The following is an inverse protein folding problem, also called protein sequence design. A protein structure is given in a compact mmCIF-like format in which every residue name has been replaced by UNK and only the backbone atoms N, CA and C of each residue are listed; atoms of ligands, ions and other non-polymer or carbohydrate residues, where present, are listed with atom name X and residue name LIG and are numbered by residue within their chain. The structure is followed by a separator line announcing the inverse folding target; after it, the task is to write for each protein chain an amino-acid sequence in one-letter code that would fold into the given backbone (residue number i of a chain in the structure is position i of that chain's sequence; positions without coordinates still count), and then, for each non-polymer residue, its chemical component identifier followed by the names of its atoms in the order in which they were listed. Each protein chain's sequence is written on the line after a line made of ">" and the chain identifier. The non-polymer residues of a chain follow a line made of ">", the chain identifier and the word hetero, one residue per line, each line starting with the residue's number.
data_IF_367729884401
#
_entry.id   IF_367729884401
#
_cell.length_a   1.000
_cell.length_b   1.000
_cell.length_c   1.000
_cell.angle_alpha   90.00
_cell.angle_beta   90.00
_cell.angle_gamma   90.00
#
_symmetry.space_group_name_H-M   'P 1'
#
loop_
_entity.id
_entity.type
_entity.pdbx_description
1 polymer ?
#
# COMPACT_ATOMS: atom_id res chain seq x y z
N UNK A 1 14.35 -18.09 3.06
CA UNK A 1 14.09 -16.83 1.80
C UNK A 1 14.33 -17.29 0.09
N UNK A 2 15.47 -18.25 -0.17
CA UNK A 2 16.28 -18.86 -1.14
C UNK A 2 14.95 -19.77 -1.93
N UNK A 3 14.29 -20.47 -0.77
CA UNK A 3 13.55 -21.50 -0.94
C UNK A 3 12.49 -21.44 -1.97
N UNK A 4 11.69 -20.39 -2.40
CA UNK A 4 11.11 -20.34 -3.63
C UNK A 4 11.80 -20.04 -4.75
N UNK A 5 12.98 -20.07 -5.13
CA UNK A 5 13.93 -19.27 -6.04
C UNK A 5 13.95 -20.70 -6.85
N UNK A 6 14.50 -22.13 -6.44
CA UNK A 6 15.19 -23.25 -6.79
C UNK A 6 14.04 -24.41 -5.65
N UNK A 7 12.90 -24.09 -5.74
CA UNK A 7 12.07 -25.17 -5.14
C UNK A 7 12.73 -26.99 -4.94
N UNK A 8 13.71 -27.07 -6.19
CA UNK A 8 13.94 -28.45 -5.61
C UNK A 8 15.66 -28.77 -5.48
N UNK A 9 15.95 -27.13 -5.21
CA UNK A 9 17.07 -27.05 -4.11
C UNK A 9 17.10 -26.77 -2.33
N UNK A 10 15.34 -26.56 -2.34
CA UNK A 10 15.25 -25.96 -0.84
C UNK A 10 14.72 -27.12 -0.16
N UNK A 11 15.32 -26.88 0.89
CA UNK A 11 15.78 -28.16 1.82
C UNK A 11 13.93 -28.38 2.79
N UNK A 12 13.56 -26.75 2.64
CA UNK A 12 11.93 -26.61 3.00
C UNK A 12 11.21 -27.25 2.08
N UNK A 13 11.23 -27.37 0.89
CA UNK A 13 10.27 -27.97 -0.12
C UNK A 13 10.75 -29.56 0.00
N UNK A 14 12.20 -30.06 0.16
CA UNK A 14 12.16 -31.61 0.73
C UNK A 14 11.26 -31.79 1.76
N UNK A 15 11.37 -30.98 3.00
CA UNK A 15 10.60 -32.05 4.08
C UNK A 15 8.98 -31.18 3.46
N UNK A 16 8.46 -30.33 2.82
CA UNK A 16 7.22 -29.82 2.80
C UNK A 16 6.68 -31.39 2.11
N UNK A 17 7.51 -31.91 0.92
CA UNK A 17 6.88 -32.71 0.10
C UNK A 17 7.52 -33.77 1.01
N UNK A 18 7.99 -34.07 1.60
CA UNK A 18 8.30 -35.53 2.67
C UNK A 18 6.98 -35.58 3.46
N UNK A 19 6.52 -34.29 3.68
CA UNK A 19 5.15 -34.34 5.02
C UNK A 19 3.81 -34.61 4.09
N UNK A 20 3.41 -36.17 4.59
CA UNK A 20 2.04 -36.73 4.01
C UNK A 20 1.24 -35.93 3.50
N UNK A 21 0.94 -35.10 4.57
CA UNK A 21 -0.92 -34.41 4.12
C UNK A 21 -0.26 -33.14 3.95
N UNK A 22 0.90 -32.43 3.99
CA UNK A 22 1.45 -31.06 3.31
C UNK A 22 1.82 -31.64 1.69
N UNK A 23 2.05 -32.67 1.35
CA UNK A 23 2.79 -33.04 -0.05
C UNK A 23 1.92 -32.55 -1.28
N UNK A 24 0.48 -32.28 -1.45
CA UNK A 24 -0.15 -31.84 -2.25
C UNK A 24 -0.22 -30.18 -2.24
N UNK A 25 -0.29 -29.84 -1.18
CA UNK A 25 0.13 -28.27 -1.18
C UNK A 25 1.43 -28.04 -1.26
N UNK A 26 2.50 -28.92 -1.03
CA UNK A 26 3.99 -28.32 -1.07
C UNK A 26 4.09 -28.20 -3.04
N UNK A 27 3.47 -29.38 -3.59
CA UNK A 27 3.80 -29.53 -4.84
C UNK A 27 2.80 -28.46 -5.88
N UNK A 28 1.63 -28.25 -5.17
CA UNK A 28 1.11 -27.11 -5.91
C UNK A 28 1.92 -25.74 -5.68
N UNK A 29 2.71 -25.33 -4.84
CA UNK A 29 3.17 -24.60 -4.45
C UNK A 29 4.90 -24.00 -4.90
N UNK A 30 5.37 -25.35 -5.25
CA UNK A 30 6.35 -25.69 -6.09
C UNK A 30 6.46 -25.32 -7.58
N UNK A 31 5.46 -25.64 -8.06
CA UNK A 31 4.58 -25.52 -9.39
C UNK A 31 4.05 -24.09 -9.49
N UNK A 32 3.51 -23.23 -8.55
CA UNK A 32 3.59 -21.72 -8.75
C UNK A 32 4.79 -21.06 -8.56
N UNK A 33 5.95 -21.42 -8.47
CA UNK A 33 7.19 -20.48 -7.76
C UNK A 33 7.86 -20.58 -9.77
N UNK A 34 7.37 -21.87 -10.97
CA UNK A 34 7.98 -21.53 -12.00
C UNK A 34 6.93 -20.74 -12.70
N UNK A 35 5.86 -20.08 -12.33
CA UNK A 35 4.66 -19.15 -13.37
C UNK A 35 5.17 -18.07 -13.22
N UNK A 36 5.38 -17.30 -14.55
CA UNK A 36 5.85 -16.46 -14.62
C UNK A 36 5.03 -15.42 -14.26
N UNK A 37 5.76 -14.23 -14.03
CA UNK A 37 5.43 -13.37 -12.71
C UNK A 37 3.91 -11.94 -14.12
N UNK A 38 3.78 -12.19 -15.25
CA UNK A 38 3.21 -11.34 -15.86
C UNK A 38 2.12 -12.85 -16.52
N UNK A 39 2.35 -14.31 -16.04
CA UNK A 39 1.17 -14.91 -16.37
C UNK A 39 0.60 -15.65 -15.11
N UNK A 40 1.34 -14.75 -13.60
CA UNK A 40 0.68 -15.01 -12.53
C UNK A 40 -1.22 -14.25 -12.31
N UNK A 41 -1.88 -14.92 -12.14
CA UNK A 41 -3.19 -14.80 -12.32
C UNK A 41 -3.94 -13.33 -11.47
N UNK A 42 -4.38 -12.45 -11.28
CA UNK A 42 -5.44 -11.55 -10.15
C UNK A 42 -5.65 -12.19 -9.24
N UNK A 43 -5.84 -11.38 -8.19
CA UNK A 43 -6.32 -11.60 -7.06
C UNK A 43 -8.09 -12.32 -7.59
N UNK A 44 -8.53 -11.33 -8.64
CA UNK A 44 -9.89 -11.34 -8.38
C UNK A 44 -9.83 -12.70 -9.35
N UNK A 45 -9.05 -13.12 -10.12
CA UNK A 45 -9.45 -14.42 -10.87
C UNK A 45 -9.03 -15.46 -10.13
N UNK A 46 -8.29 -15.62 -9.28
CA UNK A 46 -7.57 -16.24 -8.16
C UNK A 46 -9.17 -17.28 -7.61
N UNK A 47 -10.14 -16.34 -6.82
CA UNK A 47 -11.18 -16.66 -6.28
C UNK A 47 -12.04 -16.68 -6.60
N UNK A 48 -11.88 -16.85 -7.86
CA UNK A 48 -13.28 -17.02 -8.88
C UNK A 48 -12.60 -18.47 -9.50
N UNK A 49 -11.92 -19.28 -8.98
CA UNK A 49 -11.50 -20.53 -9.40
C UNK A 49 -10.86 -20.85 -11.06
N UNK A 50 -11.09 -19.65 -11.86
CA UNK A 50 -11.11 -20.14 -13.26
C UNK A 50 -9.94 -20.79 -13.87
N UNK A 51 -10.81 -21.66 -15.21
CA UNK A 51 -9.86 -21.92 -16.13
C UNK A 51 -8.20 -22.20 -16.22
N UNK A 52 -8.16 -21.07 -16.45
CA UNK A 52 -6.46 -20.46 -16.87
C UNK A 52 -5.68 -20.59 -15.75
N UNK A 53 -5.51 -20.57 -14.72
CA UNK A 53 -5.36 -21.12 -13.36
C UNK A 53 -5.10 -22.74 -13.80
N UNK A 54 -5.78 -23.32 -14.37
CA UNK A 54 -5.26 -24.85 -14.44
C UNK A 54 -4.09 -25.09 -15.45
N UNK A 55 -4.42 -24.27 -16.50
CA UNK A 55 -3.66 -24.51 -17.83
C UNK A 55 -2.45 -23.74 -17.61
N UNK A 56 -2.17 -22.65 -16.76
CA UNK A 56 -0.83 -22.45 -16.73
C UNK A 56 -0.25 -22.91 -15.39
N UNK A 57 -0.93 -23.66 -14.51
CA UNK A 57 -0.21 -24.81 -13.61
C UNK A 57 0.27 -25.91 -14.68
N UNK A 58 -0.57 -26.52 -15.24
CA UNK A 58 -0.38 -27.75 -16.07
C UNK A 58 0.64 -28.14 -16.81
N UNK A 59 0.84 -26.16 -17.13
CA UNK A 59 2.28 -26.51 -18.17
C UNK A 59 3.12 -26.26 -17.40
N UNK A 60 3.61 -25.62 -16.17
CA UNK A 60 4.26 -25.56 -14.89
C UNK A 60 5.02 -27.03 -14.40
N UNK A 61 3.83 -27.43 -14.35
CA UNK A 61 3.68 -28.98 -13.80
C UNK A 61 4.91 -30.13 -14.94
N UNK A 62 4.43 -30.06 -16.29
CA UNK A 62 5.23 -30.57 -17.35
C UNK A 62 6.38 -30.39 -17.44
N UNK A 63 6.94 -28.60 -16.48
CA UNK A 63 8.25 -28.86 -17.08
C UNK A 63 9.71 -29.22 -15.63
N UNK A 64 8.97 -29.36 -14.97
CA UNK A 64 9.51 -29.31 -13.55
C UNK A 64 10.15 -31.05 -13.63
N UNK A 65 9.93 -32.12 -14.39
CA UNK A 65 10.54 -33.62 -14.77
C UNK A 65 11.31 -33.10 -15.94
N UNK A 66 11.55 -31.82 -16.22
CA UNK A 66 13.22 -32.04 -17.49
C UNK A 66 14.50 -32.07 -16.91
N UNK A 67 14.54 -30.83 -15.26
CA UNK A 67 15.82 -30.16 -14.99
C UNK A 67 16.60 -30.73 -14.35
N UNK A 68 16.70 -32.02 -14.37
CA UNK A 68 18.13 -32.81 -14.21
C UNK A 68 19.26 -32.73 -15.11
N UNK A 69 20.04 -32.00 -15.00
CA UNK A 69 21.36 -31.82 -15.86
C UNK A 69 22.05 -32.25 -17.11
N UNK A 70 20.90 -32.33 -18.66
CA UNK A 70 21.24 -32.73 -19.46
C UNK A 70 20.91 -31.28 -20.26
N UNK A 71 22.13 -31.16 -21.22
CA UNK A 71 21.79 -30.00 -22.14
C UNK A 71 20.73 -30.25 -23.01
N UNK A 72 19.70 -29.11 -22.99
CA UNK A 72 18.21 -29.20 -23.14
C UNK A 72 18.39 -29.45 -25.03
N UNK A 73 17.46 -30.66 -25.18
CA UNK A 73 17.43 -30.80 -26.46
C UNK A 73 17.74 -30.09 -27.45
N UNK A 74 17.30 -28.89 -27.44
CA UNK A 74 17.39 -27.30 -28.75
C UNK A 74 18.90 -26.83 -28.53
N UNK A 75 19.55 -26.74 -27.23
CA UNK A 75 21.15 -26.66 -27.14
C UNK A 75 21.66 -27.36 -27.29
N UNK A 76 21.32 -28.77 -27.65
CA UNK A 76 22.23 -29.89 -28.80
C UNK A 76 21.69 -29.90 -30.07
N UNK A 77 21.27 -29.19 -30.62
CA UNK A 77 20.74 -29.48 -32.24
C UNK A 77 20.83 -27.98 -32.55
N UNK A 78 21.31 -26.98 -32.22
CA UNK A 78 21.60 -25.51 -32.64
C UNK A 78 22.44 -25.46 -32.81
N UNK A 79 23.79 -25.69 -32.36
CA UNK A 79 24.96 -26.13 -33.09
C UNK A 79 24.89 -26.20 -34.75
N UNK A 80 24.70 -28.37 -35.04
CA UNK A 80 24.24 -28.69 -35.75
C UNK A 80 23.18 -28.33 -37.00
N UNK A 81 22.22 -27.77 -36.60
CA UNK A 81 20.85 -26.77 -37.08
C UNK A 81 21.66 -25.48 -37.44
N UNK A 82 22.66 -24.75 -37.06
CA UNK A 82 23.18 -23.74 -37.82
C UNK A 82 24.08 -23.91 -39.13
N UNK A 83 25.02 -24.81 -38.58
CA UNK A 83 25.91 -25.45 -39.62
C UNK A 83 25.08 -26.16 -41.16
N UNK A 84 24.01 -26.90 -40.79
CA UNK A 84 23.50 -27.22 -41.78
C UNK A 84 22.25 -26.37 -42.63
N UNK A 85 22.22 -25.26 -42.30
CA UNK A 85 21.72 -24.24 -42.76
C UNK A 85 22.57 -23.70 -42.99
N UNK A 86 23.55 -23.32 -42.66
CA UNK A 86 24.93 -22.65 -43.64
C UNK A 86 25.28 -23.44 -44.39
N UNK A 87 25.55 -24.52 -44.34
CA UNK A 87 25.61 -25.42 -45.77
C UNK A 87 24.78 -25.42 -47.18
N UNK A 88 23.17 -25.82 -46.66
CA UNK A 88 22.17 -25.48 -47.40
C UNK A 88 22.39 -23.64 -48.34
N UNK A 89 22.50 -22.85 -47.43
CA UNK A 89 22.33 -21.28 -48.00
C UNK A 89 23.84 -21.47 -49.02
N UNK A 90 24.80 -21.85 -48.89
CA UNK A 90 26.15 -22.21 -49.87
C UNK A 90 26.28 -22.84 -50.27
N UNK A 91 25.43 -23.75 -50.69
CA UNK A 91 25.13 -24.69 -52.02
C UNK A 91 24.07 -24.00 -52.71
N UNK A 92 23.45 -23.27 -52.56
CA UNK A 92 22.63 -22.45 -53.52
C UNK A 92 22.95 -21.53 -53.81
N UNK A 93 23.87 -20.41 -52.77
CA UNK A 93 25.10 -19.47 -53.31
C UNK A 93 25.67 -20.06 -54.91
N UNK A 94 26.59 -21.22 -54.54
CA UNK A 94 27.60 -21.82 -55.63
C UNK A 94 26.54 -22.07 -56.61
N UNK A 95 25.27 -22.66 -56.25
CA UNK A 95 24.30 -22.88 -57.53
C UNK A 95 23.57 -21.52 -58.23
N UNK A 96 24.02 -20.66 -57.97
CA UNK A 96 23.76 -19.68 -58.66
C UNK A 96 22.30 -19.01 -58.09
N UNK A 97 22.15 -18.75 -57.05
CA UNK A 97 21.08 -18.55 -56.59
C UNK A 97 21.01 -17.72 -55.29
N UNK A 98 21.84 -16.65 -55.36
CA UNK A 98 22.31 -15.74 -54.30
C UNK A 98 21.29 -14.99 -53.50
N UNK A 99 19.91 -14.82 -54.07
CA UNK A 99 18.79 -14.50 -53.58
C UNK A 99 18.29 -15.36 -52.72
N UNK A 100 18.42 -16.93 -53.36
CA UNK A 100 17.22 -17.89 -52.49
C UNK A 100 18.17 -17.87 -51.47
N UNK A 101 19.76 -17.85 -51.43
CA UNK A 101 20.61 -18.29 -50.23
C UNK A 101 20.64 -17.24 -49.30
N UNK A 102 20.45 -15.88 -49.61
CA UNK A 102 19.85 -14.63 -48.91
C UNK A 102 18.63 -14.54 -47.93
N UNK A 103 17.50 -15.06 -48.63
CA UNK A 103 16.32 -14.88 -48.07
C UNK A 103 16.38 -16.46 -47.22
N UNK A 104 16.75 -17.29 -47.72
CA UNK A 104 17.17 -18.51 -46.77
C UNK A 104 17.61 -18.47 -45.44
N UNK A 105 18.60 -17.45 -45.40
CA UNK A 105 19.35 -17.02 -43.98
C UNK A 105 18.84 -15.83 -43.63
N UNK A 106 17.75 -14.95 -44.10
CA UNK A 106 17.16 -13.97 -43.14
C UNK A 106 16.35 -14.67 -42.58
N UNK A 107 15.48 -15.52 -42.71
CA UNK A 107 14.16 -16.37 -42.50
C UNK A 107 14.68 -17.28 -41.19
N UNK A 108 15.48 -17.88 -41.35
CA UNK A 108 16.59 -18.73 -40.52
C UNK A 108 16.84 -17.89 -39.30
N UNK A 109 17.62 -16.54 -39.66
CA UNK A 109 18.07 -15.68 -38.61
C UNK A 109 16.68 -15.14 -37.82
N UNK A 110 15.43 -14.80 -38.48
CA UNK A 110 14.17 -14.62 -37.78
C UNK A 110 13.93 -15.59 -36.58
N UNK A 111 13.92 -16.43 -37.25
CA UNK A 111 13.52 -17.71 -36.76
C UNK A 111 13.91 -18.17 -35.49
N UNK A 112 15.05 -18.36 -35.55
CA UNK A 112 16.42 -18.48 -34.85
C UNK A 112 16.46 -17.31 -33.64
N UNK A 113 16.36 -16.07 -34.21
CA UNK A 113 16.81 -14.86 -33.21
C UNK A 113 15.45 -14.77 -32.24
N UNK A 114 14.57 -14.85 -32.78
CA UNK A 114 12.96 -15.47 -32.06
C UNK A 114 13.06 -16.55 -30.87
N UNK A 115 13.58 -17.74 -31.15
CA UNK A 115 13.70 -18.78 -30.58
C UNK A 115 14.52 -18.51 -29.41
N UNK A 116 16.02 -17.67 -29.62
CA UNK A 116 16.83 -17.77 -28.69
C UNK A 116 16.47 -16.92 -27.93
N UNK A 117 15.98 -15.54 -28.03
CA UNK A 117 15.62 -14.60 -27.12
C UNK A 117 14.15 -14.94 -26.56
N UNK A 118 13.24 -15.83 -27.06
CA UNK A 118 12.36 -16.23 -25.71
C UNK A 118 12.85 -17.34 -24.74
N UNK A 119 13.66 -18.08 -25.72
CA UNK A 119 14.89 -19.17 -24.04
C UNK A 119 15.79 -18.43 -23.38
N UNK A 120 16.12 -17.30 -23.95
CA UNK A 120 17.01 -16.69 -22.88
C UNK A 120 16.12 -16.09 -22.07
N UNK A 121 15.07 -15.38 -22.16
CA UNK A 121 14.32 -15.05 -21.31
C UNK A 121 13.60 -15.73 -20.40
N UNK A 122 13.55 -16.85 -20.44
CA UNK A 122 13.19 -18.33 -20.25
C UNK A 122 14.11 -19.02 -18.71
N UNK A 123 15.59 -18.57 -18.96
CA UNK A 123 16.69 -18.75 -17.53
C UNK A 123 16.60 -18.47 -16.53
N UNK A 124 16.56 -19.15 -15.85
CA UNK A 124 15.98 -19.26 -14.29
C UNK A 124 17.08 -17.94 -13.24
N UNK A 125 18.30 -17.58 -14.44
CA UNK A 125 18.99 -16.59 -13.95
C UNK A 125 18.26 -15.48 -14.00
N UNK A 126 17.90 -15.21 -15.64
CA UNK A 126 17.42 -13.91 -16.24
C UNK A 126 15.80 -13.85 -15.67
N UNK A 127 15.11 -14.42 -14.80
CA UNK A 127 14.04 -14.84 -13.97
C UNK A 127 14.33 -14.13 -12.86
N UNK A 128 15.31 -14.94 -12.16
CA UNK A 128 15.45 -14.20 -11.08
C UNK A 128 16.11 -12.66 -11.10
N UNK A 129 17.14 -12.53 -11.60
CA UNK A 129 17.54 -10.99 -12.03
C UNK A 129 16.43 -10.26 -12.14
N UNK A 130 15.33 -10.30 -12.69
CA UNK A 130 14.32 -9.36 -13.52
C UNK A 130 13.20 -9.17 -12.32
N UNK A 131 13.28 -10.42 -10.83
CA UNK A 131 12.38 -10.64 -10.20
C UNK A 131 12.98 -9.62 -9.00
N UNK A 132 14.29 -9.82 -8.46
CA UNK A 132 15.05 -8.86 -7.90
C UNK A 132 15.31 -7.35 -8.13
N UNK A 133 15.09 -7.11 -9.61
CA UNK A 133 15.25 -6.02 -9.88
C UNK A 133 13.79 -5.19 -10.10
N UNK A 134 12.89 -5.68 -10.18
CA UNK A 134 10.93 -5.47 -9.92
C UNK A 134 10.71 -5.44 -7.95
N UNK A 135 11.40 -5.83 -7.42
CA UNK A 135 11.66 -5.79 -5.83
C UNK A 135 12.49 -5.00 -5.29
N UNK A 136 13.29 -4.53 -6.09
CA UNK A 136 14.54 -3.33 -5.63
C UNK A 136 13.09 -2.00 -6.28
N UNK A 137 12.70 -2.23 -7.22
CA UNK A 137 11.68 -1.06 -7.54
C UNK A 137 10.70 -0.93 -6.47
N UNK A 138 9.87 -2.06 -6.21
CA UNK A 138 8.82 -1.85 -5.29
C UNK A 138 9.29 -1.18 -3.84
N UNK A 139 10.16 -2.01 -3.57
CA UNK A 139 11.11 -1.36 -2.05
C UNK A 139 11.50 0.99 -2.54
N UNK A 140 11.71 0.79 -3.72
CA UNK A 140 11.80 2.54 -3.93
C UNK A 140 10.60 2.97 -3.95
N UNK A 141 9.79 2.31 -4.56
CA UNK A 141 8.26 2.95 -4.48
C UNK A 141 7.92 3.03 -3.38
N UNK A 142 7.73 2.19 -2.39
CA UNK A 142 7.46 2.00 -1.01
C UNK A 142 8.26 2.96 -0.21
N UNK A 143 9.23 3.06 -0.08
CA UNK A 143 10.02 4.54 0.48
C UNK A 143 9.64 5.72 0.05
N UNK A 144 9.44 6.09 -0.91
CA UNK A 144 8.54 6.95 -2.05
C UNK A 144 7.35 7.99 -1.34
N UNK A 145 6.61 6.50 -0.57
CA UNK A 145 5.60 6.61 -0.19
C UNK A 145 5.42 7.35 1.33
N UNK A 146 6.67 6.56 1.82
CA UNK A 146 6.70 6.88 3.03
C UNK A 146 7.48 7.90 3.53
N UNK A 147 8.56 8.32 2.73
CA UNK A 147 8.52 10.00 2.68
C UNK A 147 7.31 10.81 2.50
N UNK A 148 6.57 10.64 1.13
CA UNK A 148 5.56 11.71 1.61
C UNK A 148 5.11 11.39 2.80
N UNK A 149 4.75 10.13 3.05
CA UNK A 149 3.94 10.52 4.58
C UNK A 149 4.59 11.00 5.74
N UNK A 150 6.01 11.22 5.41
CA UNK A 150 6.40 11.69 6.63
C UNK A 150 6.45 13.16 6.29
N UNK A 151 6.32 13.91 5.15
CA UNK A 151 5.99 15.27 4.66
C UNK A 151 4.44 15.77 5.26
N UNK A 152 3.60 14.85 4.75
CA UNK A 152 1.98 15.12 4.69
C UNK A 152 1.90 15.46 6.58
N UNK A 153 2.54 14.28 7.56
CA UNK A 153 2.57 14.21 8.73
C UNK A 153 3.50 15.70 9.37
N UNK A 154 4.45 16.19 8.80
CA UNK A 154 4.95 17.46 9.06
C UNK A 154 3.84 18.91 8.71
N UNK A 155 3.46 18.68 7.56
CA UNK A 155 2.57 19.97 7.31
C UNK A 155 1.58 19.54 8.43
N UNK A 156 0.73 18.52 8.27
CA UNK A 156 -0.32 18.70 9.57
C UNK A 156 0.26 19.24 11.18
N UNK A 157 1.37 18.90 11.51
CA UNK A 157 2.32 19.39 12.93
C UNK A 157 1.88 21.22 12.92
N UNK A 158 2.35 21.90 11.47
CA UNK A 158 2.55 22.91 11.27
C UNK A 158 1.32 23.74 11.08
N UNK A 159 0.37 22.99 10.53
CA UNK A 159 -0.66 23.44 10.10
C UNK A 159 -1.62 23.66 11.94
N UNK A 160 -1.47 22.42 12.69
CA UNK A 160 -1.82 22.88 14.38
C UNK A 160 -1.29 23.84 14.89
N UNK A 161 0.14 23.84 14.84
CA UNK A 161 0.82 25.37 15.29
C UNK A 161 0.40 26.09 14.69
N UNK A 162 0.20 26.96 13.58
CA UNK A 162 -0.50 28.26 13.11
C UNK A 162 -2.13 28.01 13.25
N UNK A 163 -3.07 27.07 13.67
CA UNK A 163 -4.24 27.26 13.86
C UNK A 163 -4.61 27.27 15.08
N UNK A 164 -3.69 27.41 15.60
CA UNK A 164 -4.13 27.18 17.34
C UNK A 164 -5.11 28.59 17.69
N UNK A 165 -4.35 30.07 17.13
CA UNK A 165 -5.16 31.39 17.64
C UNK A 165 -7.06 30.67 16.98
N UNK A 166 -6.52 30.05 15.63
CA UNK A 166 -7.97 30.26 15.31
C UNK A 166 -9.08 29.18 15.62
N UNK A 167 -8.51 28.30 17.05
CA UNK A 167 -8.65 26.85 17.44
C UNK A 167 -9.56 27.54 18.72
N UNK A 168 -8.51 28.64 19.13
CA UNK A 168 -9.15 29.80 20.61
C UNK A 168 -10.72 29.82 20.62
N UNK A 169 -10.28 31.05 18.87
CA UNK A 169 -11.45 31.80 18.79
C UNK A 169 -12.88 31.44 18.71
N UNK A 170 -12.60 29.89 17.49
CA UNK A 170 -13.94 29.16 17.72
C UNK A 170 -14.53 28.24 18.72
N UNK A 171 -13.59 28.34 19.76
CA UNK A 171 -14.01 27.80 20.78
C UNK A 171 -14.35 28.90 21.83
N UNK A 172 -14.03 30.19 22.13
CA UNK A 172 -14.90 30.99 22.35
C UNK A 172 -15.96 31.56 22.13
N UNK A 173 -16.08 31.58 20.83
CA UNK A 173 -17.80 31.17 20.28
C UNK A 173 -18.37 30.14 20.13
N UNK A 174 -17.84 28.78 20.53
CA UNK A 174 -18.68 27.86 20.86
C UNK A 174 -19.30 28.10 22.69
N UNK A 175 -18.52 28.31 23.02
CA UNK A 175 -18.54 28.86 25.01
C UNK A 175 -19.29 29.75 24.60
N UNK A 176 -19.24 31.05 24.06
CA UNK A 176 -20.16 32.32 24.00
C UNK A 176 -21.75 31.62 23.65
N UNK A 177 -21.92 31.25 22.68
CA UNK A 177 -23.34 30.22 21.99
C UNK A 177 -23.69 29.57 23.43
N UNK A 178 -23.28 28.97 23.97
CA UNK A 178 -23.65 27.73 25.03
C UNK A 178 -24.14 28.56 25.70
N UNK A 179 -23.24 29.71 26.85
CA UNK A 179 -23.90 30.80 27.64
C UNK A 179 -25.02 31.33 27.07
N UNK A 180 -24.86 31.88 26.11
CA UNK A 180 -26.12 32.98 25.60
C UNK A 180 -27.00 31.96 25.37
N UNK A 181 -27.25 30.61 25.22
CA UNK A 181 -28.18 29.47 24.71
C UNK A 181 -28.79 29.70 26.66
N UNK A 182 -28.00 29.66 27.83
CA UNK A 182 -28.69 28.74 28.70
C UNK A 182 -28.96 30.07 29.41
N UNK A 183 -28.52 31.20 29.16
CA UNK A 183 -29.33 32.43 29.36
C UNK A 183 -30.53 32.92 29.19
N UNK A 184 -30.98 32.71 27.55
CA UNK A 184 -31.98 32.81 26.74
C UNK A 184 -32.74 31.71 26.96
N UNK A 185 -32.58 30.48 27.19
CA UNK A 185 -33.55 28.80 27.13
C UNK A 185 -34.99 29.02 28.75
N UNK A 186 -34.95 30.47 29.26
CA UNK A 186 -35.35 30.45 29.92
C UNK A 186 -36.11 31.75 30.12
N UNK A 187 -36.21 32.58 28.65
CA UNK A 187 -37.33 33.72 28.60
C UNK A 187 -38.08 32.76 27.25
N UNK A 188 -39.50 32.66 27.55
CA UNK A 188 -40.27 32.00 26.78
C UNK A 188 -40.95 33.47 25.85
N UNK A 189 -41.88 32.75 24.45
CA UNK A 189 -42.04 33.92 23.68
C UNK A 189 -43.21 34.11 23.98
N UNK A 190 -43.90 33.88 25.39
CA UNK A 190 -44.58 34.50 25.75
C UNK A 190 -44.56 35.54 26.24
N UNK A 191 -43.47 35.86 27.03
CA UNK A 191 -43.21 37.64 27.44
C UNK A 191 -42.93 38.29 26.18
N UNK A 192 -42.71 37.99 25.07
CA UNK A 192 -43.17 39.05 24.02
C UNK A 192 -44.20 39.68 23.93
N UNK A 193 -45.04 39.67 24.43
CA UNK A 193 -46.65 39.98 24.38
C UNK A 193 -46.51 41.87 25.06
N UNK A 194 -45.44 41.67 26.09
CA UNK A 194 -44.87 42.87 26.99
C UNK A 194 -44.50 43.85 26.00
N UNK A 195 -43.99 43.56 24.59
CA UNK A 195 -43.34 44.61 23.56
C UNK A 195 -44.44 44.92 22.70
N UNK A 196 -44.34 46.15 23.01
CA UNK A 196 -45.40 47.06 22.09
C UNK A 196 -45.13 46.27 20.40
N UNK A 197 -46.38 46.48 20.02
CA UNK A 197 -46.45 46.44 18.85
C UNK A 197 -46.88 44.02 18.47
N UNK A 198 -46.25 43.57 19.41
CA UNK A 198 -46.41 42.39 19.06
C UNK A 198 -47.53 41.63 19.93
N UNK A 199 -48.74 41.34 19.04
CA UNK A 199 -49.71 40.55 19.72
C UNK A 199 -49.51 38.68 19.74
N UNK A 200 -51.01 38.57 20.36
CA UNK A 200 -51.46 36.89 20.80
C UNK A 200 -50.84 36.30 19.33
N UNK A 201 -51.39 36.76 18.29
CA UNK A 201 -51.29 36.12 17.00
C UNK A 201 -49.91 36.14 16.29
N UNK A 202 -48.82 36.61 17.09
CA UNK A 202 -47.57 36.37 16.76
C UNK A 202 -46.71 35.25 17.43
N UNK A 203 -47.27 35.32 18.58
CA UNK A 203 -46.85 33.81 19.77
C UNK A 203 -47.42 32.93 19.04
N UNK A 204 -48.91 33.00 18.94
CA UNK A 204 -49.41 31.28 18.11
C UNK A 204 -48.52 31.09 16.82
N UNK A 205 -47.57 32.22 15.86
CA UNK A 205 -47.12 32.01 14.81
C UNK A 205 -45.42 31.36 14.64
N UNK A 206 -45.04 32.25 16.43
CA UNK A 206 -44.07 31.59 16.09
C UNK A 206 -43.76 30.01 17.13
N UNK A 207 -44.48 29.99 17.99
CA UNK A 207 -45.23 28.84 18.71
C UNK A 207 -45.06 27.55 17.42
N UNK A 208 -46.01 27.87 16.59
CA UNK A 208 -46.30 26.63 15.28
C UNK A 208 -45.07 26.91 14.57
N UNK A 209 -44.14 27.60 14.50
CA UNK A 209 -42.76 27.45 13.49
C UNK A 209 -41.77 26.61 14.51
N UNK A 210 -42.18 26.40 15.68
CA UNK A 210 -41.55 25.46 16.65
C UNK A 210 -40.23 26.56 17.63
N UNK A 211 -40.58 27.78 17.40
CA UNK A 211 -39.88 28.58 18.36
C UNK A 211 -40.76 29.04 19.45
N UNK A 212 -40.27 28.40 20.76
CA UNK A 212 -41.13 28.27 22.15
C UNK A 212 -39.73 29.38 22.91
N UNK A 213 -38.78 29.44 22.93
CA UNK A 213 -37.58 30.26 23.61
C UNK A 213 -37.34 31.53 22.98
N UNK A 214 -36.49 32.35 23.55
CA UNK A 214 -35.63 33.58 22.95
C UNK A 214 -34.16 33.19 22.43
N UNK A 215 -33.81 31.15 22.71
CA UNK A 215 -32.78 30.91 22.64
C UNK A 215 -33.14 30.57 20.97
N UNK A 216 -34.33 29.95 20.26
CA UNK A 216 -34.42 29.38 19.21
C UNK A 216 -34.94 30.33 18.09
N UNK A 217 -35.16 31.86 18.81
CA UNK A 217 -35.09 32.75 18.00
C UNK A 217 -34.34 33.24 17.39
N UNK A 218 -33.60 32.42 16.35
CA UNK A 218 -31.90 32.89 15.71
C UNK A 218 -32.46 33.66 14.45
N UNK A 219 -31.58 35.10 13.90
CA UNK A 219 -32.33 36.01 13.05
C UNK A 219 -33.14 34.96 11.78
N UNK A 220 -32.26 33.63 11.22
CA UNK A 220 -32.86 32.69 10.63
C UNK A 220 -33.70 32.59 10.91
N UNK A 221 -34.34 32.40 12.06
CA UNK A 221 -35.34 31.40 12.38
C UNK A 221 -36.95 32.56 12.23
N UNK A 222 -36.46 33.62 12.52
CA UNK A 222 -37.02 35.23 12.75
C UNK A 222 -37.90 35.18 11.27
N UNK A 223 -36.95 35.29 10.33
CA UNK A 223 -37.24 35.18 8.64
C UNK A 223 -37.65 34.28 7.84
N UNK A 224 -37.48 33.40 8.35
CA UNK A 224 -38.22 31.98 8.11
C UNK A 224 -40.18 31.96 8.18
N UNK A 225 -40.23 32.67 9.50
CA UNK A 225 -41.82 32.65 10.06
C UNK A 225 -42.38 33.38 8.92
N UNK A 226 -43.09 32.61 8.12
CA UNK A 226 -44.40 32.97 7.44
C UNK A 226 -45.36 33.70 8.11
N UNK A 227 -45.92 34.95 7.28
CA UNK A 227 -47.15 35.93 7.74
C UNK A 227 -46.66 37.27 9.18
N UNK A 228 -45.55 37.14 9.10
CA UNK A 228 -45.28 38.03 10.34
C UNK A 228 -44.64 39.28 9.45
N UNK A 229 -45.23 40.59 9.45
CA UNK A 229 -44.59 41.35 8.62
C UNK A 229 -43.38 41.74 9.37
N UNK A 230 -42.25 42.74 8.62
CA UNK A 230 -41.04 42.92 8.69
C UNK A 230 -40.82 44.47 10.20
N UNK A 231 -41.98 44.98 10.42
CA UNK A 231 -42.53 45.35 11.42
C UNK A 231 -41.75 44.93 12.40
N UNK A 232 -42.79 43.64 12.76
CA UNK A 232 -42.79 42.63 13.79
C UNK A 232 -41.62 42.20 13.70
N UNK A 233 -40.96 41.85 12.79
CA UNK A 233 -39.26 40.84 13.03
C UNK A 233 -38.20 41.48 13.32
N UNK A 234 -38.26 43.22 12.62
CA UNK A 234 -37.51 44.12 13.40
C UNK A 234 -37.38 44.38 14.73
N UNK A 235 -39.22 44.40 15.50
CA UNK A 235 -38.89 43.80 17.32
C UNK A 235 -38.62 42.76 17.78
N UNK A 236 -39.28 41.82 17.17
CA UNK A 236 -38.25 40.51 17.61
C UNK A 236 -36.94 40.44 17.64
N UNK A 237 -36.21 40.76 16.65
CA UNK A 237 -34.50 41.02 16.68
C UNK A 237 -34.55 41.92 17.92
N UNK A 238 -35.12 43.27 17.84
CA UNK A 238 -34.39 44.38 19.11
C UNK A 238 -35.02 43.76 20.76
N UNK A 239 -35.91 43.04 20.71
CA UNK A 239 -36.37 42.46 21.77
C UNK A 239 -35.98 41.15 21.87
N UNK A 240 -34.85 40.35 21.25
CA UNK A 240 -33.18 39.93 21.45
C UNK A 240 -32.45 39.91 21.39
N UNK A 241 -31.99 41.05 20.67
CA UNK A 241 -30.45 41.86 20.53
C UNK A 241 -30.72 42.59 22.06
N UNK A 242 -31.92 43.02 22.89
CA UNK A 242 -32.05 43.64 24.28
C UNK A 242 -31.89 42.55 25.24
N UNK A 243 -31.98 41.52 25.06
CA UNK A 243 -32.16 40.18 25.79
C UNK A 243 -30.70 39.90 26.14
N UNK A 244 -30.03 39.85 24.58
CA UNK A 244 -28.65 39.68 24.75
C UNK A 244 -27.80 40.57 25.42
N UNK A 245 -27.98 41.79 25.37
CA UNK A 245 -27.45 43.16 26.09
C UNK A 245 -27.32 43.14 27.50
N UNK A 246 -28.93 42.55 28.07
CA UNK A 246 -29.31 42.18 29.41
C UNK A 246 -27.78 40.72 29.44
N UNK A 247 -27.94 40.40 29.11
CA UNK A 247 -26.91 39.05 29.45
C UNK A 247 -25.23 39.49 29.31
N UNK A 248 -24.86 40.67 28.45
CA UNK A 248 -23.89 40.95 28.30
C UNK A 248 -22.47 40.48 29.09
N UNK A 249 -22.93 40.33 30.12
CA UNK A 249 -22.00 40.33 32.02
C UNK A 249 -21.95 38.51 31.71
N UNK A 250 -22.97 38.22 31.64
CA UNK A 250 -23.01 36.48 31.72
C UNK A 250 -22.26 35.22 30.48
N UNK A 251 -22.00 36.55 29.67
CA UNK A 251 -21.08 35.95 28.64
C UNK A 251 -19.46 36.14 28.39
N UNK A 252 -19.04 35.01 28.71
CA UNK A 252 -17.50 35.14 28.66
C UNK A 252 -16.62 35.85 27.13
N UNK A 253 -16.20 36.83 27.45
CA UNK A 253 -15.19 37.39 26.35
C UNK A 253 -14.12 36.98 26.11
N UNK A 254 -13.63 35.81 26.99
CA UNK A 254 -12.55 35.47 27.58
C UNK A 254 -12.91 33.12 27.97
N UNK A 255 -11.56 32.81 26.74
CA UNK A 255 -11.80 31.23 27.77
C UNK A 255 -11.56 31.52 28.88
N UNK A 256 -12.10 30.89 29.85
CA UNK A 256 -11.20 30.41 31.40
C UNK A 256 -9.84 29.68 30.98
N UNK A 257 -9.47 29.92 31.84
CA UNK A 257 -7.97 29.41 32.31
C UNK A 257 -7.80 27.97 32.50
N UNK A 258 -8.80 27.50 32.67
CA UNK A 258 -8.82 25.85 32.83
C UNK A 258 -9.27 25.29 31.42
N UNK A 259 -9.92 25.91 30.34
CA UNK A 259 -10.66 25.29 29.04
C UNK A 259 -9.20 25.75 28.49
N UNK A 260 -8.44 26.93 28.20
CA UNK A 260 -7.13 27.45 27.55
C UNK A 260 -6.43 26.24 27.94
N UNK A 261 -5.97 25.74 29.03
CA UNK A 261 -5.26 24.89 29.31
C UNK A 261 -5.55 23.29 29.08
N UNK A 262 -6.78 23.27 28.81
CA UNK A 262 -7.48 21.82 28.15
C UNK A 262 -6.84 22.11 26.66
N UNK A 263 -7.35 23.09 25.93
CA UNK A 263 -6.83 23.22 24.83
C UNK A 263 -5.50 23.49 24.09
N UNK A 264 -4.92 23.62 25.17
CA UNK A 264 -3.48 23.69 24.42
C UNK A 264 -2.67 22.16 25.07
N UNK A 265 -3.23 21.40 26.06
CA UNK A 265 -2.65 20.10 25.94
C UNK A 265 -3.44 18.94 25.41
N UNK A 266 -4.67 19.46 24.61
CA UNK A 266 -5.08 18.83 23.50
C UNK A 266 -3.78 19.03 22.25
N UNK A 267 -3.70 19.86 21.79
CA UNK A 267 -2.57 20.10 20.82
C UNK A 267 -1.65 19.92 20.65
N UNK A 268 -0.57 19.96 22.36
CA UNK A 268 0.62 19.15 22.87
C UNK A 268 0.37 17.82 22.46
N UNK A 269 -0.72 17.28 23.09
CA UNK A 269 -0.90 15.70 22.78
C UNK A 269 -0.80 15.24 21.28
N UNK A 270 -1.84 16.26 20.58
CA UNK A 270 -1.63 15.47 19.63
C UNK A 270 -0.49 15.85 18.74
N UNK A 271 0.34 16.93 18.77
CA UNK A 271 1.92 16.80 18.38
C UNK A 271 2.58 16.04 18.71
N UNK A 272 2.58 15.64 19.99
CA UNK A 272 3.61 14.25 19.83
C UNK A 272 3.15 13.01 19.72
N UNK A 273 1.79 12.64 19.30
CA UNK A 273 1.10 11.86 18.62
C UNK A 273 2.09 11.49 16.99
N UNK A 274 2.04 13.02 16.33
CA UNK A 274 2.12 13.02 14.82
C UNK A 274 3.86 12.92 15.03
N UNK A 275 4.57 13.31 16.21
CA UNK A 275 5.73 13.23 16.00
C UNK A 275 6.52 11.90 16.67
N UNK A 276 5.07 11.37 17.28
CA UNK A 276 6.00 9.77 17.26
C UNK A 276 5.17 8.75 16.17
N UNK A 277 4.17 9.16 15.27
CA UNK A 277 3.64 8.56 14.23
C UNK A 277 5.04 9.00 12.98
N UNK A 278 5.92 10.02 12.98
CA UNK A 278 6.69 9.99 12.26
C UNK A 278 8.12 9.89 12.15
N UNK A 279 8.29 9.42 13.47
CA UNK A 279 9.04 8.67 14.34
C UNK A 279 9.29 6.91 13.54
N UNK A 280 8.08 6.74 13.71
CA UNK A 280 7.75 5.06 13.42
C UNK A 280 7.98 4.96 12.17
N UNK A 281 7.46 6.16 11.20
CA UNK A 281 7.74 6.18 9.72
C UNK A 281 8.67 6.14 9.05
N UNK A 282 9.77 6.94 9.87
CA UNK A 282 11.45 7.17 9.11
C UNK A 282 11.40 5.62 9.42
N UNK A 283 11.47 4.77 11.02
CA UNK A 283 12.20 3.58 11.13
C UNK A 283 11.89 2.88 9.99
N UNK A 284 10.40 2.62 9.32
CA UNK A 284 10.24 2.30 8.87
C UNK A 284 10.84 2.40 7.46
N UNK A 285 10.97 3.75 6.59
CA UNK A 285 12.12 4.05 5.96
C UNK A 285 13.43 3.60 5.73
N UNK A 286 13.84 3.54 6.79
CA UNK A 286 15.49 3.02 6.99
C UNK A 286 15.35 1.56 7.15
N UNK A 287 14.32 0.54 7.28
CA UNK A 287 14.08 -0.55 7.24
C UNK A 287 14.10 -1.08 5.85
N UNK A 288 12.96 -0.65 5.10
CA UNK A 288 12.99 -0.39 3.58
C UNK A 288 14.46 -0.49 2.77
N UNK A 289 15.05 0.72 3.26
CA UNK A 289 16.11 1.28 2.96
C UNK A 289 17.62 -0.25 2.78
N UNK A 290 17.63 -0.39 4.07
CA UNK A 290 18.15 -2.20 4.10
C UNK A 290 18.03 -3.19 3.19
N UNK A 291 16.40 -2.85 3.41
CA UNK A 291 16.11 -4.53 2.62
C UNK A 291 16.61 -4.48 1.27
N UNK A 292 16.24 -2.86 0.74
CA UNK A 292 16.65 -2.27 -0.73
C UNK A 292 18.09 -2.82 -0.99
N UNK A 293 19.10 -2.35 0.33
CA UNK A 293 20.17 -2.38 -0.45
C UNK A 293 20.73 -4.01 -0.49
N UNK A 294 20.02 -4.86 0.43
CA UNK A 294 20.30 -6.51 0.57
C UNK A 294 19.96 -7.26 -0.83
N UNK A 295 18.96 -6.34 -1.53
CA UNK A 295 18.12 -6.39 -2.74
C UNK A 295 19.14 -6.21 -4.12
N UNK A 296 19.92 -4.81 -3.80
CA UNK A 296 20.96 -4.33 -4.59
C UNK A 296 21.96 -5.13 -4.58
N UNK A 297 22.53 -5.57 -3.69
CA UNK A 297 24.00 -6.38 -3.01
C UNK A 297 23.56 -7.95 -3.75
N UNK A 298 22.52 -8.71 -3.65
CA UNK A 298 22.22 -9.95 -4.42
C UNK A 298 21.78 -9.72 -5.60
N UNK A 299 21.53 -8.76 -6.15
CA UNK A 299 21.53 -8.31 -7.79
C UNK A 299 23.12 -8.34 -8.32
N UNK A 300 24.22 -7.53 -7.17
CA UNK A 300 25.23 -6.86 -8.22
C UNK A 300 26.55 -8.53 -7.81
N UNK A 301 25.75 -9.12 -7.32
CA UNK A 301 26.37 -10.79 -7.01
C UNK A 301 26.35 -11.63 -7.91
N UNK A 302 25.31 -11.60 -8.46
CA UNK A 302 24.53 -12.84 -9.41
C UNK A 302 25.79 -12.20 -11.38
N UNK A 303 26.18 -13.26 -11.39
CA UNK A 303 26.80 -13.17 -12.82
C UNK A 303 26.23 -12.26 -14.13
N UNK A 304 26.24 -11.67 -14.62
CA UNK A 304 26.07 -10.82 -15.84
C UNK A 304 25.92 -12.00 -17.25
N UNK A 305 24.78 -12.47 -17.30
CA UNK A 305 24.18 -13.37 -18.92
C UNK A 305 24.29 -12.47 -20.18
N UNK A 306 24.45 -11.69 -20.37
CA UNK A 306 24.41 -11.50 -21.53
C UNK A 306 23.45 -12.03 -22.76
N UNK A 307 22.64 -11.78 -23.65
CA UNK A 307 22.25 -12.25 -24.78
C UNK A 307 23.31 -13.17 -25.52
N UNK A 308 24.44 -12.71 -26.16
CA UNK A 308 25.67 -12.76 -26.39
C UNK A 308 26.40 -14.02 -25.82
N UNK A 309 26.61 -14.03 -24.59
CA UNK A 309 27.03 -15.24 -23.80
C UNK A 309 26.49 -16.12 -23.48
N UNK A 310 24.93 -16.24 -23.59
CA UNK A 310 24.05 -17.09 -24.20
C UNK A 310 24.16 -18.05 -25.44
N UNK A 311 24.38 -16.66 -26.56
CA UNK A 311 24.53 -17.80 -28.18
C UNK A 311 25.81 -17.96 -28.23
N UNK A 312 26.87 -17.95 -27.46
CA UNK A 312 28.20 -18.21 -27.41
C UNK A 312 27.98 -19.79 -26.36
N UNK A 313 27.16 -19.87 -25.47
CA UNK A 313 26.81 -21.41 -24.95
C UNK A 313 26.13 -22.16 -25.97
N UNK A 314 24.89 -21.56 -26.80
CA UNK A 314 24.60 -22.68 -27.92
C UNK A 314 25.70 -23.03 -29.09
N UNK A 315 26.35 -22.31 -28.98
CA UNK A 315 27.66 -22.64 -30.03
C UNK A 315 28.42 -23.54 -29.39
N UNK A 316 28.47 -23.83 -28.16
CA UNK A 316 29.63 -24.96 -27.62
C UNK A 316 30.94 -23.69 -27.62
N UNK A 317 31.31 -22.72 -26.99
CA UNK A 317 32.25 -21.39 -26.66
C UNK A 317 32.19 -21.51 -25.67
N UNK A 318 31.37 -21.40 -25.20
CA UNK A 318 31.22 -20.76 -23.63
C UNK A 318 30.64 -21.73 -22.61
N UNK A 319 30.59 -21.67 -21.68
CA UNK A 319 29.88 -22.48 -20.42
C UNK A 319 28.75 -21.68 -19.87
N UNK A 320 27.58 -22.04 -19.43
CA UNK A 320 26.32 -20.89 -18.62
C UNK A 320 27.40 -21.03 -17.09
N UNK A 321 27.24 -19.57 -17.07
CA UNK A 321 27.66 -19.51 -15.09
C UNK A 321 27.08 -20.80 -14.49
N UNK A 322 27.83 -21.56 -13.74
CA UNK A 322 27.37 -22.82 -12.72
C UNK A 322 26.60 -22.21 -11.85
N UNK A 323 25.51 -23.22 -11.52
CA UNK A 323 24.58 -22.85 -9.90
C UNK A 323 25.44 -23.44 -8.96
N UNK A 324 26.80 -23.75 -8.80
CA UNK A 324 27.51 -24.17 -7.92
C UNK A 324 27.51 -23.41 -6.83
N UNK A 325 27.20 -22.38 -6.92
CA UNK A 325 26.89 -21.67 -5.60
C UNK A 325 25.29 -21.09 -5.40
N UNK A 326 25.40 -22.66 -4.51
CA UNK A 326 24.13 -22.96 -3.58
C UNK A 326 23.88 -21.59 -2.95
N UNK A 327 22.55 -21.44 -2.61
CA UNK A 327 21.66 -20.13 -1.96
C UNK A 327 23.28 -19.97 -0.72
N UNK A 328 23.41 -18.52 -0.53
CA UNK A 328 24.78 -18.20 0.10
C UNK A 328 24.34 -18.82 1.46
N UNK A 329 25.63 -19.73 1.85
CA UNK A 329 25.29 -20.07 3.06
C UNK A 329 25.27 -19.29 4.15
N UNK A 330 24.45 -19.33 5.34
CA UNK A 330 24.48 -18.09 5.97
C UNK A 330 26.00 -18.21 6.88
N UNK A 331 26.46 -16.93 6.68
CA UNK A 331 27.64 -16.73 7.51
C UNK A 331 27.64 -17.02 8.86
N UNK A 332 28.51 -18.06 9.42
CA UNK A 332 28.20 -18.23 11.26
C UNK A 332 27.85 -17.55 11.80
N UNK A 333 28.44 -15.84 11.68
CA UNK A 333 27.76 -14.57 12.02
C UNK A 333 26.09 -14.23 12.23
N UNK A 334 25.91 -14.63 10.97
CA UNK A 334 24.76 -14.93 10.82
C UNK A 334 23.35 -15.24 10.92
N UNK A 335 23.73 -16.49 11.50
CA UNK A 335 23.31 -17.50 12.50
C UNK A 335 23.03 -17.18 13.61
N UNK A 336 24.46 -16.59 14.30
CA UNK A 336 24.09 -16.18 15.38
C UNK A 336 23.25 -14.94 15.82
N UNK A 337 23.08 -13.90 14.97
CA UNK A 337 22.43 -13.03 14.50
C UNK A 337 20.96 -13.40 14.52
N UNK A 338 20.44 -14.46 14.10
CA UNK A 338 19.44 -15.21 14.05
C UNK A 338 19.51 -15.96 14.95
N UNK A 339 19.97 -16.97 15.89
CA UNK A 339 19.80 -16.94 16.95
C UNK A 339 19.26 -16.32 17.89
N UNK A 340 20.12 -15.31 18.19
CA UNK A 340 19.81 -14.31 19.46
C UNK A 340 18.48 -13.68 19.08
N UNK A 341 18.19 -13.56 18.54
CA UNK A 341 16.95 -12.59 17.78
C UNK A 341 15.44 -14.18 17.78
N UNK A 342 15.96 -15.42 17.85
CA UNK A 342 14.48 -16.07 17.56
C UNK A 342 14.76 -16.91 19.15
N UNK A 343 15.08 -16.18 19.94
CA UNK A 343 14.16 -16.67 21.39
C UNK A 343 13.48 -16.28 21.84
N UNK A 344 12.36 -17.27 21.24
CA UNK A 344 11.29 -17.48 21.78
C UNK A 344 11.17 -17.38 23.12
N UNK A 345 10.46 -16.21 23.93
CA UNK A 345 10.43 -16.58 25.22
C UNK A 345 9.66 -17.88 25.94
N UNK A 346 10.25 -18.55 26.41
CA UNK A 346 9.31 -19.23 27.09
C UNK A 346 8.17 -19.51 27.39
N UNK A 347 7.54 -20.22 27.70
CA UNK A 347 5.64 -19.88 27.49
C UNK A 347 5.79 -19.89 28.86
N UNK A 348 5.23 -18.62 29.47
CA UNK A 348 5.58 -18.44 31.04
C UNK A 348 3.94 -19.54 31.39
N UNK A 349 4.32 -20.53 32.24
CA UNK A 349 3.34 -21.11 32.87
C UNK A 349 2.70 -20.99 33.23
N UNK A 350 1.05 -20.23 33.03
CA UNK A 350 0.15 -19.22 34.14
C UNK A 350 -0.90 -20.56 33.84
N UNK A 351 -0.72 -21.32 35.26
CA UNK A 351 -1.80 -22.32 35.14
C UNK A 351 -3.29 -21.56 35.96
N UNK A 352 -3.38 -20.58 34.89
CA UNK A 352 -4.76 -20.12 35.06
C UNK A 352 -5.14 -20.03 33.91
N UNK A 353 -6.31 -20.20 33.34
CA UNK A 353 -6.87 -19.37 31.74
C UNK A 353 -7.25 -18.40 32.35
N UNK A 354 -7.27 -17.33 31.26
CA UNK A 354 -6.64 -15.82 31.26
C UNK A 354 -7.89 -15.17 30.68
N UNK A 355 -9.05 -15.78 31.09
CA UNK A 355 -10.79 -15.46 31.17
C UNK A 355 -11.07 -15.55 32.33
N UNK A 356 -10.88 -15.94 33.12
CA UNK A 356 -11.49 -16.03 34.99
C UNK A 356 -10.61 -15.19 35.59
N UNK A 357 -9.95 -13.68 34.72
CA UNK A 357 -10.03 -12.60 36.08
C UNK A 357 -10.83 -11.47 34.96
N UNK A 358 -12.07 -11.35 34.86
CA UNK A 358 -12.59 -10.79 34.64
C UNK A 358 -14.04 -9.65 35.78
#
# INVERSE_FOLDING_TARGET
>A
DADFYAPEESPLFNVLLETEPLRDLADALRTACYVEPGDVPSLAAVREGGSTLRRTVSRAASRSGRDAEERDAFARAFLPGAIGTGGVAGALAAAGWPFGALALLLVATGVVGGLVGTRYRRLSHIRRRRRLEQEAERFTAAIRDLEREVESLREKQEELRTSMAARREERLREVQETALHDCLKHHFIGEVREVDGLTHKHVVRLKAAGIRTASELTPDAITSVQRISDRARARLKMWRAALEEKYSDEVPDDLSPAQERRLQRYVEHRIDDLEARRARTREKIETQRTERERVEERLNEMPSLSIGRYVRYLLRLDALPDRADGPPTPTREEEKARADRTSVPEPVENEGDWWEAG
#
